data_IF_938707819955
#
_entry.id   IF_938707819955
#
_cell.length_a   1.000
_cell.length_b   1.000
_cell.length_c   1.000
_cell.angle_alpha   90.00
_cell.angle_beta   90.00
_cell.angle_gamma   90.00
#
_symmetry.space_group_name_H-M   'P 1'
#
loop_
_entity.id
_entity.type
_entity.pdbx_description
1 polymer ?
#
# COMPACT_ATOMS: atom_id res chain seq x y z
N UNK A 1 -6.31 5.92 15.75
CA UNK A 1 -5.67 4.66 16.52
C UNK A 1 -4.41 4.92 16.72
N UNK A 2 -4.26 4.56 18.17
CA UNK A 2 -2.68 4.77 18.31
C UNK A 2 -1.70 4.02 17.94
N UNK A 3 -0.62 4.42 17.46
CA UNK A 3 0.60 3.75 17.34
C UNK A 3 0.77 2.75 18.03
N UNK A 4 0.19 2.41 19.48
CA UNK A 4 0.10 1.28 20.07
C UNK A 4 -0.50 -0.36 19.81
N UNK A 5 -1.63 0.02 19.05
CA UNK A 5 -2.45 -1.26 18.30
C UNK A 5 -1.86 -1.68 17.25
N UNK A 6 -0.90 -0.99 16.60
CA UNK A 6 -0.25 -1.81 15.44
C UNK A 6 0.99 -2.91 15.82
N UNK A 7 1.65 -2.90 16.86
CA UNK A 7 2.06 -3.60 17.49
C UNK A 7 2.20 -5.07 17.60
N UNK A 8 0.83 -5.26 18.14
CA UNK A 8 -0.01 -6.79 18.16
C UNK A 8 0.00 -7.44 16.93
N UNK A 9 0.32 -6.14 15.59
CA UNK A 9 -0.77 -6.52 14.05
C UNK A 9 0.32 -7.82 13.80
N UNK A 10 0.26 -8.71 12.90
CA UNK A 10 1.20 -9.59 12.75
C UNK A 10 0.51 -9.86 11.13
N UNK A 11 1.99 -9.73 10.43
CA UNK A 11 1.69 -10.05 8.81
C UNK A 11 2.34 -11.59 8.54
N UNK A 12 2.09 -11.75 6.94
CA UNK A 12 2.70 -13.31 7.11
C UNK A 12 3.64 -12.77 6.18
N UNK A 13 4.90 -13.66 5.55
CA UNK A 13 5.86 -13.54 4.57
C UNK A 13 6.23 -14.80 3.58
N UNK A 14 6.24 -15.38 2.65
CA UNK A 14 6.82 -16.64 2.13
C UNK A 14 7.75 -17.10 2.86
N UNK A 15 8.59 -15.87 3.07
CA UNK A 15 10.20 -15.66 3.31
C UNK A 15 10.50 -16.59 4.59
N UNK A 16 9.45 -15.35 5.79
CA UNK A 16 9.50 -15.08 7.02
C UNK A 16 8.61 -16.11 7.89
N UNK A 17 7.71 -16.09 7.47
CA UNK A 17 6.12 -16.70 8.11
C UNK A 17 5.42 -15.86 8.74
N UNK A 18 4.84 -15.60 9.64
CA UNK A 18 4.46 -15.20 10.54
C UNK A 18 5.04 -14.01 11.28
N UNK A 19 5.01 -12.80 11.29
CA UNK A 19 6.09 -11.78 12.01
C UNK A 19 4.99 -10.71 12.26
N UNK A 20 5.64 -10.25 13.05
CA UNK A 20 5.39 -8.35 13.40
C UNK A 20 4.79 -7.35 13.15
N UNK A 21 4.48 -6.17 12.97
CA UNK A 21 4.71 -5.14 12.15
C UNK A 21 6.29 -4.63 12.70
N UNK A 22 6.60 -4.53 13.82
CA UNK A 22 8.17 -4.70 13.81
C UNK A 22 9.43 -4.91 13.13
N UNK A 23 8.91 -6.81 13.47
CA UNK A 23 9.83 -7.23 12.36
C UNK A 23 9.41 -7.07 10.31
N UNK A 24 8.22 -6.78 10.46
CA UNK A 24 7.88 -6.44 8.93
C UNK A 24 9.17 -4.88 8.97
N UNK A 25 9.75 -4.12 9.78
CA UNK A 25 10.05 -2.63 9.24
C UNK A 25 11.52 -3.39 9.85
N UNK A 26 12.01 -4.19 10.27
CA UNK A 26 13.43 -4.45 10.33
C UNK A 26 13.46 -5.53 9.23
N UNK A 27 12.94 -6.41 8.65
CA UNK A 27 13.19 -6.49 7.34
C UNK A 27 13.53 -5.82 5.91
N UNK A 28 12.86 -4.82 6.37
CA UNK A 28 12.48 -3.45 5.14
C UNK A 28 14.17 -2.67 5.18
N UNK A 29 14.41 -2.37 6.58
CA UNK A 29 15.45 -1.91 6.57
C UNK A 29 16.97 -3.08 6.23
N UNK A 30 16.51 -4.26 6.78
CA UNK A 30 17.72 -5.27 6.12
C UNK A 30 17.95 -5.09 4.65
N UNK A 31 16.96 -5.41 3.92
CA UNK A 31 16.67 -5.48 2.55
C UNK A 31 17.24 -4.01 2.01
N UNK A 32 17.24 -3.08 2.42
CA UNK A 32 17.63 -1.71 2.22
C UNK A 32 18.90 -1.80 2.44
N UNK A 33 19.61 -1.88 3.17
CA UNK A 33 21.31 -2.03 3.95
C UNK A 33 22.18 -3.16 3.04
N UNK A 34 21.14 -4.25 2.66
CA UNK A 34 21.71 -5.35 1.97
C UNK A 34 22.67 -4.45 0.20
N UNK A 35 21.91 -3.51 -0.60
CA UNK A 35 22.64 -2.68 -1.43
C UNK A 35 21.93 -0.99 -1.40
N UNK A 36 22.71 -0.50 -0.55
CA UNK A 36 22.14 1.21 -0.54
C UNK A 36 22.33 2.08 -1.65
N UNK A 37 23.11 1.40 -2.65
CA UNK A 37 23.06 2.32 -3.94
C UNK A 37 21.90 2.16 -4.63
N UNK A 38 21.27 1.35 -4.88
CA UNK A 38 19.80 0.70 -5.20
C UNK A 38 19.07 1.90 -4.77
N UNK A 39 17.65 2.15 -5.94
CA UNK A 39 16.19 2.57 -5.53
C UNK A 39 15.58 1.64 -4.77
N UNK A 40 14.70 2.18 -4.01
CA UNK A 40 13.53 1.47 -3.76
C UNK A 40 12.44 2.51 -3.33
N UNK A 41 11.24 1.39 -3.36
CA UNK A 41 9.94 1.72 -3.47
C UNK A 41 9.32 1.10 -2.29
N UNK A 42 8.78 1.77 -0.73
CA UNK A 42 7.85 1.16 -0.33
C UNK A 42 6.51 1.60 -1.00
N UNK A 43 5.75 -0.06 -1.15
CA UNK A 43 4.10 0.06 -1.66
C UNK A 43 3.05 -0.48 -0.59
N UNK A 44 2.29 0.16 -0.54
CA UNK A 44 1.29 -0.36 0.52
C UNK A 44 -0.27 -0.48 -0.41
N UNK A 45 -0.73 -1.55 -0.14
CA UNK A 45 -2.40 -1.63 -0.64
C UNK A 45 -3.11 -2.06 -0.09
N UNK A 46 -4.15 -2.63 -0.21
CA UNK A 46 -5.40 -2.96 0.56
C UNK A 46 -6.96 -3.73 -0.27
N UNK A 47 -6.85 -4.60 -0.48
CA UNK A 47 -8.01 -5.45 -1.48
C UNK A 47 -8.85 -6.10 -0.44
N UNK A 48 -10.38 -6.08 -0.77
CA UNK A 48 -11.51 -6.12 -0.22
C UNK A 48 -12.15 -7.57 -1.13
N UNK A 49 -12.22 -8.76 -0.24
CA UNK A 49 -13.26 -10.23 -0.89
C UNK A 49 -14.26 -10.42 -0.01
N UNK A 50 -15.61 -9.78 -1.06
CA UNK A 50 -16.18 -10.17 -0.52
C UNK A 50 -17.04 -11.78 -0.40
N UNK A 51 -17.81 -12.08 1.02
CA UNK A 51 -18.05 -13.28 0.75
C UNK A 51 -19.46 -13.19 2.18
N UNK A 52 -19.56 -14.28 2.89
CA UNK A 52 -20.03 -14.07 4.21
C UNK A 52 -19.95 -12.99 5.54
N UNK A 53 -18.82 -13.13 4.79
CA UNK A 53 -17.91 -11.77 5.65
C UNK A 53 -17.26 -11.36 5.00
N UNK A 54 -16.47 -10.09 4.90
CA UNK A 54 -15.84 -9.38 3.92
C UNK A 54 -14.62 -9.12 4.30
N UNK A 55 -13.65 -9.80 3.47
CA UNK A 55 -12.60 -10.18 4.22
C UNK A 55 -11.34 -9.04 3.15
N UNK A 56 -11.03 -8.09 4.04
CA UNK A 56 -9.75 -7.55 3.67
C UNK A 56 -8.03 -7.41 3.62
N UNK A 57 -7.70 -7.61 2.96
CA UNK A 57 -6.00 -8.21 2.76
C UNK A 57 -5.43 -7.00 2.81
N UNK A 58 -4.62 -6.16 3.51
CA UNK A 58 -3.68 -4.75 3.12
C UNK A 58 -1.77 -5.64 3.30
N UNK A 59 -1.22 -5.21 1.85
CA UNK A 59 -0.13 -5.56 1.97
C UNK A 59 1.28 -4.67 1.64
N UNK A 60 2.45 -4.76 2.18
CA UNK A 60 3.48 -3.77 2.19
C UNK A 60 4.48 -4.75 1.45
N UNK A 61 5.08 -3.70 0.69
CA UNK A 61 5.61 -4.31 -0.54
C UNK A 61 6.70 -3.10 -0.67
N UNK A 62 8.03 -3.94 -0.37
CA UNK A 62 9.60 -3.48 -0.58
C UNK A 62 10.27 -3.72 -2.24
N UNK A 63 10.18 -2.99 -3.17
CA UNK A 63 10.88 -3.15 -4.48
C UNK A 63 11.78 -2.04 -4.55
N UNK A 64 12.88 -2.85 -4.93
CA UNK A 64 14.42 -2.51 -5.46
C UNK A 64 14.77 -3.03 -6.65
N UNK A 65 14.87 -1.19 -7.36
CA UNK A 65 13.98 -0.97 -8.75
C UNK A 65 15.56 -2.15 -9.64
N UNK A 66 14.95 -2.99 -10.59
CA UNK A 66 15.93 -4.01 -11.13
C UNK A 66 16.15 -5.48 -10.53
N UNK A 67 15.77 -5.52 -9.07
CA UNK A 67 16.11 -6.42 -8.66
C UNK A 67 15.14 -7.25 -7.73
N UNK A 68 13.93 -6.86 -7.82
CA UNK A 68 12.65 -7.69 -6.97
C UNK A 68 12.43 -7.20 -5.89
N UNK A 69 11.69 -7.78 -4.94
CA UNK A 69 11.36 -7.12 -3.91
C UNK A 69 10.53 -7.98 -2.97
N UNK A 70 10.61 -8.25 -1.55
CA UNK A 70 10.06 -8.41 -0.57
C UNK A 70 8.12 -7.67 -0.23
N UNK A 71 7.68 -9.01 0.09
CA UNK A 71 6.18 -8.50 0.72
C UNK A 71 5.73 -9.46 1.68
N UNK A 72 5.01 -8.72 2.51
CA UNK A 72 4.31 -8.98 3.64
C UNK A 72 2.86 -8.73 3.46
N UNK A 73 1.89 -9.84 4.01
CA UNK A 73 0.34 -9.24 3.68
C UNK A 73 -0.40 -9.47 6.03
N UNK A 74 -1.88 -9.12 5.78
CA UNK A 74 -2.05 -9.67 7.41
C UNK A 74 -3.77 -9.47 6.71
N UNK A 75 -4.30 -10.57 7.26
CA UNK A 75 -5.89 -10.72 6.73
C UNK A 75 -6.67 -9.66 7.98
N UNK A 76 -7.97 -8.83 7.39
CA UNK A 76 -8.63 -8.93 8.68
C UNK A 76 -9.78 -9.11 8.12
N UNK A 77 -11.00 -9.46 8.57
CA UNK A 77 -12.08 -9.88 8.74
C UNK A 77 -13.34 -8.82 8.93
N UNK A 78 -14.23 -8.63 8.51
CA UNK A 78 -15.54 -7.11 8.85
C UNK A 78 -16.48 -8.27 8.31
N UNK A 79 -17.71 -7.61 9.26
CA UNK A 79 -18.81 -7.93 9.03
C UNK A 79 -19.33 -7.13 7.30
N UNK A 80 -20.09 -8.37 6.85
CA UNK A 80 -20.45 -8.25 5.51
C UNK A 80 -20.64 -6.82 4.96
N UNK A 81 -19.91 -6.25 3.76
CA UNK A 81 -19.58 -5.06 3.50
C UNK A 81 -20.89 -5.22 1.51
N UNK A 82 -21.71 -4.98 1.92
CA UNK A 82 -22.31 -5.33 0.45
C UNK A 82 -21.88 -4.18 -0.53
N UNK A 83 -21.95 -2.80 0.12
CA UNK A 83 -21.21 -1.54 -0.77
C UNK A 83 -19.77 -1.59 -1.01
N UNK A 84 -19.84 -1.33 -2.34
CA UNK A 84 -18.86 -1.12 -3.11
C UNK A 84 -18.09 0.24 -2.71
N UNK A 85 -18.68 1.35 -2.60
CA UNK A 85 -18.24 2.34 -2.05
C UNK A 85 -17.52 1.88 -0.37
N UNK A 86 -18.25 1.65 0.29
CA UNK A 86 -17.42 1.37 1.65
C UNK A 86 -16.53 0.48 1.37
N UNK A 87 -16.40 -0.66 0.93
CA UNK A 87 -15.40 -1.49 0.74
C UNK A 87 -14.20 -0.86 0.23
N UNK A 88 -14.27 0.25 -1.17
CA UNK A 88 -13.21 1.04 -1.21
C UNK A 88 -12.49 2.08 -0.48
N UNK A 89 -14.06 2.89 0.37
CA UNK A 89 -12.89 3.60 1.32
C UNK A 89 -12.15 3.20 2.54
N UNK A 90 -12.57 1.75 2.73
CA UNK A 90 -12.12 0.67 3.87
C UNK A 90 -10.83 0.47 3.27
N UNK A 91 -10.46 -0.09 2.22
CA UNK A 91 -9.62 -0.71 1.70
C UNK A 91 -8.50 0.85 1.41
N UNK A 92 -8.69 2.45 1.11
CA UNK A 92 -7.75 3.37 1.14
C UNK A 92 -7.68 4.03 2.59
N UNK A 93 -8.91 3.14 3.55
CA UNK A 93 -8.21 3.72 5.08
C UNK A 93 -7.19 2.92 5.44
N UNK A 94 -7.47 1.10 5.48
CA UNK A 94 -6.67 0.45 5.77
C UNK A 94 -5.31 0.72 5.12
N UNK A 95 -4.79 0.84 3.87
CA UNK A 95 -3.83 1.17 3.05
C UNK A 95 -2.96 2.53 3.65
N UNK A 96 -3.90 3.84 4.51
CA UNK A 96 -3.45 4.79 4.58
C UNK A 96 -2.69 4.64 6.13
N UNK A 97 -3.47 4.07 7.10
CA UNK A 97 -2.83 3.30 8.17
C UNK A 97 -1.84 3.08 8.48
N UNK A 98 -1.41 2.17 7.65
CA UNK A 98 -0.32 1.12 7.50
C UNK A 98 0.98 2.05 7.04
N UNK A 99 0.61 2.81 5.74
CA UNK A 99 1.49 3.77 5.36
C UNK A 99 2.00 5.02 6.12
N UNK A 100 1.31 5.64 7.14
CA UNK A 100 1.11 6.45 8.23
C UNK A 100 2.17 5.73 8.68
N UNK A 101 1.70 4.83 9.40
CA UNK A 101 2.71 4.09 10.76
C UNK A 101 4.12 3.64 10.19
N UNK A 102 4.24 3.16 8.93
CA UNK A 102 5.40 3.14 7.86
C UNK A 102 6.17 4.84 8.32
N UNK A 103 5.69 5.48 7.40
CA UNK A 103 6.36 6.68 7.16
C UNK A 103 7.16 7.34 8.68
N UNK A 104 6.33 7.65 9.74
CA UNK A 104 6.80 7.53 11.16
C UNK A 104 7.73 7.31 11.78
N UNK A 105 7.81 5.45 11.31
CA UNK A 105 9.09 4.85 11.95
C UNK A 105 10.18 4.96 11.07
N UNK A 106 10.03 5.25 9.84
CA UNK A 106 10.95 5.77 8.59
C UNK A 106 11.60 6.77 9.13
N UNK A 107 10.78 7.64 9.45
CA UNK A 107 11.48 8.97 10.00
C UNK A 107 12.25 9.14 11.14
N UNK A 108 11.46 8.39 12.50
CA UNK A 108 12.38 8.19 13.20
C UNK A 108 13.48 7.46 13.68
N UNK A 109 13.71 6.31 12.59
CA UNK A 109 14.98 5.60 12.12
C UNK A 109 16.03 6.48 11.27
N UNK A 110 15.45 7.64 10.29
CA UNK A 110 16.44 7.90 9.58
C UNK A 110 16.09 7.39 8.10
N UNK A 111 15.31 7.03 7.91
CA UNK A 111 15.27 6.55 6.22
C UNK A 111 13.88 7.35 5.49
N UNK A 112 13.80 8.47 6.45
CA UNK A 112 12.66 9.21 5.95
C UNK A 112 12.83 9.73 4.25
N UNK A 113 13.48 9.47 3.42
CA UNK A 113 13.75 9.60 1.71
C UNK A 113 13.30 8.38 1.55
N UNK A 114 12.95 7.36 1.91
CA UNK A 114 12.83 6.08 1.53
C UNK A 114 10.75 6.07 0.79
N UNK A 115 10.45 6.69 -0.43
CA UNK A 115 9.26 6.92 -1.18
C UNK A 115 8.50 5.56 -0.50
N UNK A 116 7.07 6.00 -0.07
CA UNK A 116 6.07 5.32 0.30
C UNK A 116 4.71 5.85 -0.41
N UNK A 117 4.61 4.43 -0.99
CA UNK A 117 3.28 5.02 -2.90
C UNK A 117 2.21 4.77 -2.14
N UNK A 118 0.91 4.78 -2.06
CA UNK A 118 -0.32 3.98 -2.02
C UNK A 118 -1.07 3.40 -3.32
N UNK A 119 -1.19 2.08 -3.38
CA UNK A 119 -1.66 1.61 -4.22
C UNK A 119 -3.15 0.76 -4.29
N UNK A 120 -4.43 1.87 -4.95
CA UNK A 120 -5.17 1.49 -5.08
C UNK A 120 -5.75 0.32 -6.39
N UNK A 121 -6.24 -1.15 -5.94
CA UNK A 121 -6.67 -1.71 -6.98
C UNK A 121 -8.32 -1.36 -7.54
N UNK A 122 -8.27 -0.33 -8.40
CA UNK A 122 -10.10 0.12 -8.47
C UNK A 122 -10.11 -0.31 -9.70
N UNK A 123 -11.08 -1.26 -9.71
CA UNK A 123 -11.31 -1.58 -11.29
C UNK A 123 -11.91 -0.55 -11.91
N UNK A 124 -12.24 -0.62 -13.58
CA UNK A 124 -12.19 0.44 -14.48
C UNK A 124 -13.58 0.53 -14.97
N UNK A 125 -14.35 0.50 -14.27
CA UNK A 125 -15.93 1.03 -13.94
C UNK A 125 -16.17 1.91 -14.25
N UNK A 126 -16.21 2.77 -15.20
CA UNK A 126 -16.56 4.65 -14.99
C UNK A 126 -17.61 5.02 -14.23
N UNK A 127 -18.35 3.92 -13.58
CA UNK A 127 -19.01 4.14 -12.23
C UNK A 127 -18.66 4.35 -11.15
N UNK A 128 -17.43 4.15 -11.12
CA UNK A 128 -16.80 4.13 -9.95
C UNK A 128 -16.07 5.17 -9.82
N UNK A 129 -15.86 6.11 -10.81
CA UNK A 129 -14.57 7.17 -11.23
C UNK A 129 -14.89 8.11 -10.53
N UNK A 130 -16.04 8.78 -9.72
CA UNK A 130 -16.61 9.77 -8.78
C UNK A 130 -15.83 9.36 -7.48
N UNK A 131 -15.94 8.20 -6.90
CA UNK A 131 -15.24 7.32 -5.87
C UNK A 131 -13.92 7.44 -5.80
N UNK A 132 -13.02 7.07 -6.73
CA UNK A 132 -11.75 7.06 -7.05
C UNK A 132 -11.52 8.33 -6.77
N UNK A 133 -11.88 9.56 -7.63
CA UNK A 133 -11.56 10.72 -7.19
C UNK A 133 -11.49 11.17 -5.65
N UNK A 134 -12.66 10.91 -5.04
CA UNK A 134 -12.92 10.97 -3.62
C UNK A 134 -11.84 10.33 -2.61
N UNK A 135 -11.41 9.08 -3.07
CA UNK A 135 -10.46 8.47 -2.56
C UNK A 135 -9.23 8.82 -2.43
N UNK A 136 -8.66 9.28 -3.92
CA UNK A 136 -7.09 9.61 -4.30
C UNK A 136 -6.74 11.23 -3.56
N UNK A 137 -8.22 12.11 -3.79
CA UNK A 137 -8.11 12.87 -2.90
C UNK A 137 -8.05 13.10 -0.91
N UNK A 138 -8.69 12.01 -0.80
CA UNK A 138 -8.24 11.47 0.75
C UNK A 138 -6.55 11.66 1.04
N UNK A 139 -6.01 10.44 0.21
CA UNK A 139 -4.87 10.40 0.17
C UNK A 139 -3.73 10.77 -0.30
N UNK A 140 -3.82 12.22 -1.25
CA UNK A 140 -3.31 13.05 -1.86
C UNK A 140 -3.14 14.24 -0.31
N UNK A 141 -4.55 14.59 0.28
CA UNK A 141 -4.50 15.09 1.51
C UNK A 141 -3.75 14.71 2.82
N UNK A 142 -3.38 13.75 2.95
CA UNK A 142 -2.46 13.10 3.91
C UNK A 142 -0.87 12.64 3.27
N UNK A 143 -0.99 13.79 2.04
CA UNK A 143 0.46 13.73 1.84
C UNK A 143 1.40 12.60 1.14
N UNK A 144 0.52 11.66 0.57
CA UNK A 144 1.00 10.77 0.29
C UNK A 144 0.28 10.55 -1.54
N UNK A 145 1.09 9.83 -2.13
CA UNK A 145 0.76 9.73 -3.58
C UNK A 145 0.27 8.29 -4.12
N UNK A 146 -1.01 8.57 -4.15
CA UNK A 146 -2.17 7.49 -4.80
C UNK A 146 -1.41 6.96 -6.26
N UNK A 147 -1.44 5.85 -6.11
CA UNK A 147 -1.27 4.97 -7.79
C UNK A 147 -2.51 4.12 -7.87
N UNK A 148 -3.02 4.32 -8.96
CA UNK A 148 -4.20 3.37 -9.11
C UNK A 148 -3.79 2.42 -10.90
N UNK A 149 -4.15 1.55 -10.48
CA UNK A 149 -4.33 0.94 -12.51
C UNK A 149 -5.33 1.61 -13.17
N UNK A 150 -5.43 1.87 -14.42
CA UNK A 150 -4.25 1.41 -15.71
C UNK A 150 -3.54 2.27 -15.76
N UNK A 151 -2.70 3.63 -14.46
CA UNK A 151 -2.13 4.58 -14.81
C UNK A 151 -0.66 3.76 -15.10
N UNK A 152 -0.57 2.51 -14.51
CA UNK A 152 0.96 2.00 -14.82
C UNK A 152 0.68 1.00 -15.92
N UNK A 153 -0.43 1.08 -16.57
CA UNK A 153 -0.09 0.65 -18.32
C UNK A 153 -0.89 1.57 -19.32
N UNK A 154 -1.25 2.17 -19.12
CA UNK A 154 -1.22 3.97 -19.78
C UNK A 154 -0.82 4.83 -20.05
N UNK A 155 0.11 5.29 -19.06
CA UNK A 155 1.10 6.41 -19.10
C UNK A 155 2.79 6.10 -20.14
N UNK A 156 2.35 4.73 -20.34
CA UNK A 156 3.66 4.31 -21.37
C UNK A 156 2.98 4.45 -22.46
N UNK A 157 1.76 4.38 -22.95
CA UNK A 157 1.08 4.34 -24.39
C UNK A 157 0.46 5.80 -24.81
N UNK A 158 0.85 6.63 -23.94
CA UNK A 158 0.21 7.94 -24.41
C UNK A 158 1.10 9.41 -24.20
N UNK A 159 2.48 9.25 -23.55
CA UNK A 159 3.46 9.93 -23.81
C UNK A 159 4.35 9.72 -24.98
N UNK A 160 4.15 9.33 -26.21
CA UNK A 160 4.97 8.58 -27.54
C UNK A 160 3.96 9.41 -28.89
N UNK A 161 2.90 10.61 -27.66
CA UNK A 161 2.35 10.94 -29.16
C UNK A 161 2.44 12.46 -29.42
N UNK A 162 3.03 12.78 -29.35
CA UNK A 162 3.24 14.80 -29.82
C UNK A 162 4.06 15.68 -28.92
N UNK A 163 4.74 16.45 -29.33
CA UNK A 163 5.66 16.58 -30.68
C UNK A 163 6.81 17.92 -30.17
N UNK A 164 7.69 18.24 -30.85
CA UNK A 164 8.49 19.03 -31.33
C UNK A 164 7.71 20.45 -30.84
#
# INVERSE_FOLDING_TARGET
MDTESLKKVFFQSPTFGTISFNQVFDKIIEFVKEDSQKKYSLIVGSDSFPGEETVFVTAIIIHRKGSGGRYFYRKIKYKKLDSLKSRIFTEASLSLEVAETLKRKLSENGFSRLPVEIHLDIGENGATRSLVKEVIKMIAGSGYKAVTKPESFGATKVADRHTY
#
